data_IF_766054830549
#
_entry.id   IF_766054830549
#
_cell.length_a   1.000
_cell.length_b   1.000
_cell.length_c   1.000
_cell.angle_alpha   90.00
_cell.angle_beta   90.00
_cell.angle_gamma   90.00
#
_symmetry.space_group_name_H-M   'P 1'
#
loop_
_entity.id
_entity.type
_entity.pdbx_description
1 polymer ?
#
# COMPACT_ATOMS: atom_id res chain seq x y z
N UNK A 1 0.72 -46.94 33.25
CA UNK A 1 1.67 -46.82 32.18
C UNK A 1 0.76 -45.95 31.71
N UNK A 2 -0.25 -45.97 30.93
CA UNK A 2 -1.71 -45.11 30.02
C UNK A 2 -1.24 -43.58 30.54
N UNK A 3 -1.71 -43.28 32.11
CA UNK A 3 -2.12 -42.38 32.43
C UNK A 3 -0.41 -41.58 32.39
N UNK A 4 0.11 -41.98 32.85
CA UNK A 4 1.63 -41.34 32.54
C UNK A 4 1.84 -40.52 31.38
N UNK A 5 1.77 -41.98 30.26
CA UNK A 5 2.25 -41.79 28.87
C UNK A 5 1.45 -40.53 28.25
N UNK A 6 0.07 -40.38 28.86
CA UNK A 6 -0.99 -39.64 28.11
C UNK A 6 -0.47 -37.95 28.48
N UNK A 7 -0.15 -37.90 30.17
CA UNK A 7 0.50 -36.73 31.03
C UNK A 7 1.69 -36.39 30.42
N UNK A 8 2.48 -37.19 30.17
CA UNK A 8 4.07 -36.32 29.49
C UNK A 8 3.74 -35.90 28.26
N UNK A 9 2.91 -36.59 27.20
CA UNK A 9 2.82 -36.34 25.88
C UNK A 9 1.77 -34.77 25.68
N UNK A 10 0.97 -34.66 26.56
CA UNK A 10 0.09 -33.08 27.01
C UNK A 10 1.21 -32.00 27.51
N UNK A 11 1.90 -32.53 28.34
CA UNK A 11 3.20 -31.61 28.88
C UNK A 11 4.14 -31.02 27.83
N UNK A 12 4.61 -32.39 27.31
CA UNK A 12 5.61 -31.75 26.15
C UNK A 12 4.95 -31.10 24.56
N UNK A 13 3.55 -31.01 24.18
CA UNK A 13 2.81 -30.35 23.35
C UNK A 13 2.84 -29.18 23.94
N UNK A 14 2.40 -28.64 25.41
CA UNK A 14 2.33 -27.80 25.98
C UNK A 14 3.98 -26.48 25.85
N UNK A 15 4.78 -27.86 25.87
CA UNK A 15 6.13 -27.01 26.19
C UNK A 15 6.77 -26.59 24.64
N UNK A 16 6.13 -27.17 23.80
CA UNK A 16 6.51 -27.15 22.01
C UNK A 16 5.67 -26.14 21.84
N UNK A 17 4.58 -26.02 22.36
CA UNK A 17 3.59 -24.70 21.88
C UNK A 17 4.30 -23.55 22.14
N UNK A 18 4.79 -23.50 23.59
CA UNK A 18 4.96 -22.27 24.08
C UNK A 18 6.56 -21.92 23.51
N UNK A 19 7.47 -23.08 23.17
CA UNK A 19 8.91 -22.60 23.21
C UNK A 19 8.62 -22.18 21.57
N UNK A 20 7.80 -22.79 20.66
CA UNK A 20 7.62 -22.22 19.31
C UNK A 20 6.95 -20.69 18.96
N UNK A 21 6.02 -20.27 20.33
CA UNK A 21 5.41 -18.93 20.58
C UNK A 21 6.38 -18.14 20.42
N UNK A 22 7.63 -18.78 21.97
CA UNK A 22 8.82 -17.79 22.10
C UNK A 22 9.63 -17.50 20.90
N UNK A 23 10.17 -18.60 20.48
CA UNK A 23 10.86 -18.47 19.37
C UNK A 23 10.15 -17.06 17.92
N UNK A 24 8.95 -17.24 17.08
CA UNK A 24 8.02 -16.69 16.96
C UNK A 24 8.26 -15.70 16.70
N UNK A 25 7.93 -15.11 18.23
CA UNK A 25 7.67 -13.83 18.82
C UNK A 25 9.36 -13.51 19.30
N UNK A 26 10.65 -13.52 18.93
CA UNK A 26 12.03 -13.18 19.05
C UNK A 26 12.20 -12.95 17.85
N UNK A 27 11.53 -13.71 16.61
CA UNK A 27 11.72 -13.54 15.34
C UNK A 27 11.05 -12.36 14.27
N UNK A 28 9.99 -12.09 15.01
CA UNK A 28 8.27 -11.41 14.30
C UNK A 28 8.62 -9.94 15.35
N UNK A 29 8.74 -10.03 16.54
CA UNK A 29 8.71 -8.82 17.81
C UNK A 29 10.05 -8.13 17.68
N UNK A 30 11.58 -8.83 16.62
CA UNK A 30 12.46 -7.36 16.85
C UNK A 30 11.73 -6.28 16.04
N UNK A 31 10.49 -5.88 17.49
CA UNK A 31 10.83 -4.22 17.35
C UNK A 31 12.52 -4.07 17.42
N UNK A 32 12.79 -2.82 16.44
CA UNK A 32 14.22 -2.39 16.68
C UNK A 32 14.60 -2.08 18.03
N UNK A 33 15.51 -2.54 18.13
CA UNK A 33 16.60 -2.20 19.39
C UNK A 33 16.47 -0.67 19.79
N UNK A 34 15.78 -0.62 20.09
CA UNK A 34 15.49 0.86 21.94
C UNK A 34 17.39 0.88 22.01
N UNK A 35 17.95 1.12 21.12
CA UNK A 35 19.12 1.68 21.49
C UNK A 35 18.77 3.06 21.66
N UNK A 36 18.44 3.60 22.44
CA UNK A 36 18.91 5.39 22.64
C UNK A 36 20.18 5.47 23.14
N UNK A 37 20.84 6.12 21.75
CA UNK A 37 22.47 5.89 22.20
C UNK A 37 22.82 7.15 23.28
N UNK A 38 22.56 6.36 24.55
CA UNK A 38 23.66 7.41 25.49
C UNK A 38 24.86 7.33 24.91
N UNK A 39 25.47 8.69 24.45
CA UNK A 39 26.74 9.50 24.25
C UNK A 39 27.21 9.04 22.76
N UNK A 40 26.95 9.23 21.96
CA UNK A 40 27.79 9.08 20.68
C UNK A 40 29.06 10.24 20.95
N UNK A 41 29.98 10.57 21.61
CA UNK A 41 31.16 11.17 21.68
C UNK A 41 31.89 10.84 20.32
N UNK A 42 31.99 10.61 18.93
CA UNK A 42 32.71 10.95 17.90
C UNK A 42 32.16 10.23 16.42
N UNK A 43 31.60 11.93 16.13
CA UNK A 43 31.82 12.25 14.78
C UNK A 43 32.01 13.09 13.95
N UNK A 44 32.84 13.31 13.24
CA UNK A 44 33.59 14.43 13.30
C UNK A 44 32.40 15.68 12.31
N UNK A 45 32.30 16.80 12.84
CA UNK A 45 31.43 18.24 12.94
C UNK A 45 31.47 18.53 11.59
N UNK A 46 31.71 18.43 10.07
CA UNK A 46 31.42 18.81 8.66
C UNK A 46 30.47 18.56 8.33
N UNK A 47 29.10 17.46 8.13
CA UNK A 47 28.30 17.35 7.09
C UNK A 47 26.78 17.26 7.93
N UNK A 48 26.79 17.51 9.50
CA UNK A 48 25.39 17.36 10.05
C UNK A 48 24.47 18.88 10.18
N UNK A 49 23.72 19.43 9.32
CA UNK A 49 23.01 20.61 9.89
C UNK A 49 21.93 20.48 9.17
N UNK A 50 21.05 18.90 9.91
CA UNK A 50 19.45 18.96 9.26
C UNK A 50 19.14 17.91 10.46
N UNK A 51 19.68 17.03 11.20
CA UNK A 51 19.29 15.47 11.25
C UNK A 51 19.26 15.09 12.80
N UNK A 52 19.46 15.71 13.95
CA UNK A 52 18.76 15.37 15.03
C UNK A 52 17.46 15.27 15.43
N UNK A 53 16.71 16.81 15.06
CA UNK A 53 15.63 17.14 15.32
C UNK A 53 14.41 16.37 13.83
N UNK A 54 14.94 15.82 12.86
CA UNK A 54 14.64 15.31 11.67
C UNK A 54 14.59 13.71 12.25
N UNK A 55 15.32 13.43 12.31
CA UNK A 55 15.46 12.05 13.13
C UNK A 55 14.49 11.77 14.59
N UNK A 56 14.56 12.51 15.21
CA UNK A 56 13.39 13.16 16.46
C UNK A 56 12.14 12.80 15.95
N UNK A 57 11.48 13.39 14.39
CA UNK A 57 10.91 13.77 14.49
C UNK A 57 10.23 12.58 13.23
N UNK A 58 11.01 11.84 12.74
CA UNK A 58 10.93 10.92 12.01
C UNK A 58 10.78 9.60 13.07
N UNK A 59 11.19 9.25 13.99
CA UNK A 59 10.55 8.49 15.10
C UNK A 59 9.38 8.52 15.58
N UNK A 60 9.35 10.03 15.79
CA UNK A 60 7.43 10.20 16.55
C UNK A 60 6.80 9.52 15.69
N UNK A 61 6.80 9.78 14.25
CA UNK A 61 5.73 9.42 13.35
C UNK A 61 5.63 8.12 13.13
N UNK A 62 6.95 7.50 13.20
CA UNK A 62 7.16 5.91 12.69
C UNK A 62 5.84 5.18 14.56
N UNK A 63 6.23 5.74 15.52
CA UNK A 63 5.81 5.64 16.55
C UNK A 63 3.76 6.03 16.66
N UNK A 64 4.07 7.17 16.15
CA UNK A 64 2.14 7.72 15.90
C UNK A 64 1.45 6.05 14.82
N UNK A 65 2.31 5.99 13.48
CA UNK A 65 1.57 4.58 12.59
C UNK A 65 1.74 3.49 13.40
N UNK A 66 2.10 3.20 14.62
CA UNK A 66 2.13 2.36 15.35
C UNK A 66 0.56 1.85 15.94
N UNK A 67 0.90 3.39 16.59
CA UNK A 67 -0.51 3.58 17.79
C UNK A 67 -1.76 3.95 17.30
N UNK A 68 -1.44 4.32 16.08
CA UNK A 68 -2.74 4.53 15.50
C UNK A 68 -3.23 3.32 14.62
N UNK A 69 -2.48 2.36 14.73
CA UNK A 69 -2.56 1.02 13.67
C UNK A 69 -3.11 1.21 12.17
N UNK A 70 -2.08 1.70 12.00
CA UNK A 70 -2.04 2.13 10.01
C UNK A 70 -1.48 0.94 9.42
N UNK A 71 -0.91 -0.31 10.26
CA UNK A 71 -0.39 -1.70 9.63
C UNK A 71 -1.59 -2.51 9.65
N UNK A 72 -2.62 -2.25 9.93
CA UNK A 72 -3.79 -3.08 9.69
C UNK A 72 -4.10 -3.26 8.33
N UNK A 73 -4.30 -2.24 7.79
CA UNK A 73 -4.52 -1.45 6.66
C UNK A 73 -3.40 -1.51 5.39
N UNK A 74 -2.38 -1.21 5.95
CA UNK A 74 -0.92 -0.54 5.00
C UNK A 74 0.15 -1.77 5.31
N UNK A 75 1.10 -1.72 4.56
CA UNK A 75 2.48 -2.38 4.77
C UNK A 75 3.69 -1.52 4.40
N UNK A 76 4.85 -1.55 5.42
CA UNK A 76 6.20 -1.14 4.78
C UNK A 76 7.03 -1.89 5.63
N UNK A 77 7.78 -2.17 4.45
CA UNK A 77 9.12 -3.11 4.80
C UNK A 77 8.59 -4.72 4.46
N UNK A 78 7.34 -4.86 3.62
CA UNK A 78 6.34 -5.85 3.99
C UNK A 78 5.63 -6.32 5.72
N UNK A 79 6.17 -5.38 6.24
CA UNK A 79 5.23 -5.82 7.47
C UNK A 79 4.07 -5.00 7.58
N UNK A 80 2.67 -5.74 7.87
CA UNK A 80 1.31 -4.84 7.63
C UNK A 80 0.58 -5.88 6.65
N UNK A 81 -0.27 -4.99 5.92
CA UNK A 81 -1.14 -5.77 5.27
C UNK A 81 -1.18 -4.95 3.88
N UNK A 82 0.02 -6.27 2.80
CA UNK A 82 0.61 -6.02 1.77
C UNK A 82 -0.49 -5.61 0.43
N UNK A 83 -1.66 -5.74 0.62
CA UNK A 83 -3.04 -5.41 -0.38
C UNK A 83 -2.71 -3.59 -0.65
N UNK A 84 -2.12 -2.89 0.18
CA UNK A 84 -1.97 -1.42 0.23
C UNK A 84 -0.68 -0.74 0.89
N UNK A 85 0.69 -0.99 0.09
CA UNK A 85 1.83 -0.93 0.44
C UNK A 85 2.23 0.64 0.45
N UNK A 86 3.20 1.20 1.44
CA UNK A 86 3.59 2.31 1.58
C UNK A 86 5.04 2.52 1.63
N UNK A 87 5.22 1.85 0.93
CA UNK A 87 6.85 1.35 0.69
C UNK A 87 7.70 3.11 -0.47
N UNK A 88 7.16 3.82 -1.03
CA UNK A 88 7.34 4.85 -2.13
C UNK A 88 6.81 5.57 -1.89
N UNK A 89 5.79 5.78 -1.06
CA UNK A 89 5.11 7.02 -0.86
C UNK A 89 5.62 8.30 -0.45
N UNK A 90 6.29 8.29 -0.27
CA UNK A 90 7.20 9.76 -0.22
C UNK A 90 7.87 9.95 -1.51
N UNK A 91 7.92 9.17 -2.45
CA UNK A 91 8.64 9.55 -4.06
C UNK A 91 7.27 9.81 -4.71
N UNK A 92 5.83 9.57 -4.43
CA UNK A 92 4.89 9.63 -5.25
C UNK A 92 3.42 11.23 -4.76
N UNK A 93 4.05 11.21 -3.58
CA UNK A 93 3.07 12.57 -3.05
C UNK A 93 3.64 13.24 -2.01
N UNK A 94 3.42 14.91 -2.18
CA UNK A 94 4.30 15.57 -1.64
C UNK A 94 3.66 16.02 -0.36
N UNK A 95 4.27 16.43 0.61
CA UNK A 95 3.79 16.46 2.68
C UNK A 95 2.25 17.07 2.43
N UNK A 96 2.09 17.33 1.95
CA UNK A 96 0.79 18.39 1.66
C UNK A 96 -0.05 17.05 1.04
N UNK A 97 -0.08 16.56 -0.19
CA UNK A 97 -0.89 15.24 -0.42
C UNK A 97 -0.85 13.72 0.97
N UNK A 98 -0.03 13.79 1.04
CA UNK A 98 0.03 12.92 1.90
C UNK A 98 -0.52 13.03 3.48
N UNK A 99 -0.57 14.47 3.74
CA UNK A 99 -1.51 15.08 4.96
C UNK A 99 -2.81 14.81 4.67
N UNK A 100 -3.56 14.99 3.34
CA UNK A 100 -4.96 15.13 2.70
C UNK A 100 -5.09 14.11 3.15
N UNK A 101 -4.79 13.07 2.43
CA UNK A 101 -4.27 11.30 2.71
C UNK A 101 -4.64 10.54 3.42
N UNK A 102 -4.39 11.32 4.93
CA UNK A 102 -4.26 10.44 6.27
C UNK A 102 -5.56 10.85 6.73
N UNK A 103 -6.03 12.37 7.00
CA UNK A 103 -6.97 13.19 7.21
C UNK A 103 -8.49 13.09 6.86
N UNK A 104 -8.48 12.67 5.20
CA UNK A 104 -9.49 12.64 3.99
C UNK A 104 -10.27 13.69 4.73
N UNK A 105 -9.83 15.14 4.11
CA UNK A 105 -10.90 16.58 4.80
C UNK A 105 -12.29 16.13 3.49
N UNK A 106 -13.55 16.03 4.10
CA UNK A 106 -14.46 15.99 3.30
C UNK A 106 -14.83 16.62 1.90
N UNK A 107 -14.40 17.89 2.10
CA UNK A 107 -14.44 18.63 0.59
C UNK A 107 -13.36 18.01 -0.54
N UNK A 108 -12.19 16.92 -0.31
CA UNK A 108 -11.69 16.36 -1.11
C UNK A 108 -11.99 15.29 -1.61
N UNK A 109 -12.56 14.77 -3.12
CA UNK A 109 -12.87 13.80 -3.56
C UNK A 109 -11.43 12.93 -3.88
N UNK A 110 -11.08 12.13 -2.42
CA UNK A 110 -9.97 10.80 -2.47
C UNK A 110 -10.60 9.99 -3.45
N UNK A 111 -10.27 8.96 -4.24
CA UNK A 111 -10.26 7.92 -4.48
C UNK A 111 -10.18 6.71 -3.39
N UNK A 112 -11.65 6.66 -2.32
CA UNK A 112 -10.68 5.51 -1.53
C UNK A 112 -12.21 5.24 -1.57
N UNK A 113 -12.69 3.93 -0.33
CA UNK A 113 -14.04 3.40 0.10
C UNK A 113 -14.57 4.29 0.95
N UNK A 114 -15.90 4.00 1.31
CA UNK A 114 -16.03 4.68 2.08
C UNK A 114 -15.70 4.43 3.77
N UNK A 115 -15.45 2.69 3.78
CA UNK A 115 -14.99 2.94 4.81
C UNK A 115 -13.40 3.29 5.52
N UNK A 116 -12.57 3.38 4.27
CA UNK A 116 -11.47 4.11 4.83
C UNK A 116 -11.20 5.27 4.78
N UNK A 117 -12.08 6.23 3.96
CA UNK A 117 -12.61 7.23 4.75
C UNK A 117 -12.93 7.60 5.90
N UNK A 118 -14.19 6.64 6.18
CA UNK A 118 -14.40 7.04 8.08
C UNK A 118 -13.54 6.71 9.01
N UNK A 119 -12.45 6.02 8.87
CA UNK A 119 -11.89 5.70 9.42
C UNK A 119 -10.39 6.64 9.68
N UNK A 120 -10.58 7.14 8.40
CA UNK A 120 -9.07 8.52 8.19
C UNK A 120 -10.19 9.70 8.67
N UNK A 121 -11.04 9.94 8.59
CA UNK A 121 -11.61 10.89 9.52
C UNK A 121 -11.06 11.66 11.40
N UNK A 122 -11.22 9.96 11.69
CA UNK A 122 -11.09 9.66 13.18
C UNK A 122 -9.46 10.17 13.12
N UNK A 123 -8.72 10.34 11.67
CA UNK A 123 -7.36 11.29 12.28
C UNK A 123 -7.02 12.88 12.44
N UNK A 124 -7.94 13.62 12.06
CA UNK A 124 -8.33 14.90 12.41
C UNK A 124 -8.19 15.42 13.60
N UNK A 125 -8.47 14.91 14.39
CA UNK A 125 -8.20 14.87 15.97
C UNK A 125 -7.10 14.59 16.57
N UNK A 126 -5.99 13.93 15.81
CA UNK A 126 -4.56 14.16 16.19
C UNK A 126 -4.03 15.24 16.42
N UNK A 127 -2.77 15.20 17.24
CA UNK A 127 -2.49 16.26 17.86
C UNK A 127 -1.86 16.72 16.67
N UNK A 128 -1.27 18.04 16.41
CA UNK A 128 -0.60 18.55 14.75
C UNK A 128 0.42 17.80 14.52
N UNK A 129 1.50 18.47 15.91
CA UNK A 129 2.93 18.23 16.00
C UNK A 129 3.44 16.11 15.56
N UNK A 130 2.01 15.46 16.06
CA UNK A 130 2.02 13.71 15.56
C UNK A 130 1.83 14.32 14.18
N UNK A 131 0.64 14.48 13.13
CA UNK A 131 0.56 14.28 11.92
C UNK A 131 1.42 14.66 11.01
N UNK A 132 2.03 15.87 12.00
CA UNK A 132 3.54 16.40 11.07
C UNK A 132 4.49 15.69 11.24
N UNK A 133 4.86 15.15 12.32
CA UNK A 133 5.64 13.83 12.37
C UNK A 133 5.70 12.55 11.99
N UNK A 134 4.39 11.98 11.61
CA UNK A 134 3.81 10.81 10.46
C UNK A 134 3.89 11.42 9.20
N UNK A 135 3.62 12.25 8.64
CA UNK A 135 4.10 12.70 7.38
C UNK A 135 5.22 13.05 6.85
N UNK A 136 6.24 13.69 7.80
CA UNK A 136 7.74 13.36 7.55
C UNK A 136 8.03 11.72 7.66
N UNK A 137 7.70 10.82 8.99
CA UNK A 137 8.16 9.63 8.26
C UNK A 137 7.53 9.42 7.18
N UNK A 138 6.30 8.89 6.94
CA UNK A 138 5.69 8.85 5.13
C UNK A 138 7.15 9.57 3.99
N UNK A 139 7.30 10.74 4.19
CA UNK A 139 7.87 11.30 3.03
C UNK A 139 9.44 10.40 2.92
N UNK A 140 9.76 10.14 4.37
CA UNK A 140 11.24 9.69 4.51
C UNK A 140 11.17 7.86 3.37
N UNK A 141 10.00 8.07 3.34
CA UNK A 141 10.24 6.40 2.57
C UNK A 141 10.24 6.27 1.41
N UNK A 142 11.44 6.62 0.46
CA UNK A 142 12.15 6.00 -0.80
C UNK A 142 12.36 4.67 -1.04
N UNK A 143 11.18 3.73 -1.43
CA UNK A 143 11.78 2.45 -1.36
C UNK A 143 12.54 1.80 -2.08
N UNK A 144 13.46 0.94 -0.47
CA UNK A 144 14.44 0.30 -0.70
C UNK A 144 14.67 -0.43 0.29
N UNK A 145 14.13 -1.92 0.60
CA UNK A 145 14.88 -2.79 0.92
C UNK A 145 14.25 -4.25 0.36
N UNK A 146 14.33 -4.41 -0.86
CA UNK A 146 14.54 -5.87 -1.43
C UNK A 146 14.57 -5.48 -2.63
N UNK A 147 15.77 -5.15 -3.52
CA UNK A 147 15.99 -6.48 -4.77
C UNK A 147 17.92 -5.32 -5.17
N UNK A 148 18.75 -6.13 -4.49
CA UNK A 148 19.85 -6.28 -5.25
C UNK A 148 19.64 -7.43 -5.95
N UNK A 149 19.35 -7.33 -7.34
CA UNK A 149 19.71 -8.11 -8.27
C UNK A 149 19.16 -7.64 -9.67
N UNK A 150 19.75 -7.53 -10.81
CA UNK A 150 19.44 -7.36 -11.75
C UNK A 150 19.78 -5.77 -12.41
N UNK A 151 20.89 -5.47 -12.85
CA UNK A 151 21.22 -4.93 -13.51
C UNK A 151 20.84 -4.79 -15.23
N UNK A 152 20.37 -3.57 -15.64
CA UNK A 152 20.77 -4.03 -17.11
C UNK A 152 20.72 -2.38 -17.58
N UNK A 153 21.52 -1.86 -18.55
CA UNK A 153 22.09 -0.88 -18.91
C UNK A 153 21.45 0.30 -19.24
N UNK A 154 21.17 1.31 -19.48
CA UNK A 154 20.94 2.21 -20.42
C UNK A 154 21.73 2.23 -22.11
N UNK A 155 20.47 2.05 -22.92
CA UNK A 155 20.83 2.19 -24.29
C UNK A 155 19.68 3.42 -24.88
N UNK A 156 20.31 4.31 -25.33
CA UNK A 156 19.94 5.65 -26.41
C UNK A 156 19.59 4.60 -27.76
N UNK A 157 18.45 4.78 -28.38
CA UNK A 157 18.44 4.60 -29.51
C UNK A 157 17.64 5.85 -30.14
N UNK A 158 18.08 6.66 -30.78
CA UNK A 158 17.79 7.46 -31.54
C UNK A 158 17.27 7.27 -33.14
N UNK A 159 16.08 6.91 -32.95
CA UNK A 159 15.95 7.12 -34.76
C UNK A 159 14.23 7.28 -35.01
N UNK A 160 14.25 8.48 -35.47
CA UNK A 160 12.91 8.96 -35.98
C UNK A 160 12.12 7.95 -36.90
N UNK A 161 10.87 7.76 -36.49
CA UNK A 161 9.87 6.83 -37.46
C UNK A 161 8.72 7.82 -37.45
N UNK A 162 8.74 8.10 -39.38
CA UNK A 162 7.70 8.51 -40.05
C UNK A 162 6.29 7.78 -40.37
N UNK A 163 5.48 8.60 -40.32
CA UNK A 163 4.18 8.18 -39.67
C UNK A 163 3.30 8.29 -40.99
N UNK A 164 3.58 7.02 -41.66
CA UNK A 164 2.55 6.01 -42.45
C UNK A 164 3.28 4.70 -42.84
N UNK A 165 2.64 3.56 -42.44
CA UNK A 165 2.98 2.47 -43.09
C UNK A 165 1.89 1.76 -42.06
N UNK A 166 1.37 0.96 -43.32
CA UNK A 166 -0.35 0.46 -43.02
C UNK A 166 -0.38 -1.29 -42.08
N UNK A 167 -0.88 -1.41 -41.25
CA UNK A 167 -1.54 -2.36 -40.69
C UNK A 167 -1.55 -3.60 -41.50
N UNK A 168 -0.78 -4.81 -41.67
CA UNK A 168 -1.22 -5.85 -42.11
C UNK A 168 -1.37 -6.82 -41.26
N UNK A 169 -2.27 -7.40 -41.01
CA UNK A 169 -2.26 -8.86 -40.70
C UNK A 169 -1.21 -9.63 -39.68
N UNK A 170 -0.93 -9.44 -38.01
CA UNK A 170 -1.10 -10.62 -37.16
C UNK A 170 -2.31 -11.31 -36.95
N UNK A 171 -2.28 -12.60 -37.62
CA UNK A 171 -3.26 -13.96 -37.21
C UNK A 171 -2.14 -14.36 -36.29
N UNK A 172 -2.77 -14.47 -35.21
CA UNK A 172 -2.73 -15.73 -34.15
C UNK A 172 -3.67 -15.72 -32.82
N UNK A 173 -3.66 -17.04 -33.13
CA UNK A 173 -4.15 -17.64 -31.83
C UNK A 173 -5.80 -17.12 -31.03
N UNK A 174 -6.49 -17.78 -31.54
CA UNK A 174 -8.09 -18.28 -30.93
C UNK A 174 -7.78 -17.82 -29.62
N UNK A 175 -8.56 -16.63 -29.32
CA UNK A 175 -8.62 -16.11 -28.82
C UNK A 175 -10.14 -16.81 -27.74
N UNK A 176 -9.23 -17.59 -26.66
CA UNK A 176 -10.46 -18.46 -25.56
C UNK A 176 -10.57 -17.53 -24.53
N UNK A 177 -10.25 -16.54 -24.57
CA UNK A 177 -10.14 -15.63 -23.69
C UNK A 177 -11.85 -15.07 -23.57
N UNK A 178 -12.42 -14.59 -25.06
CA UNK A 178 -13.22 -14.22 -25.67
C UNK A 178 -14.58 -14.90 -25.58
N UNK A 179 -14.42 -16.35 -25.34
CA UNK A 179 -15.01 -17.81 -24.87
C UNK A 179 -16.06 -17.04 -23.35
N UNK A 180 -15.39 -16.22 -22.86
CA UNK A 180 -15.53 -16.26 -21.49
C UNK A 180 -15.38 -14.86 -21.07
N UNK A 181 -15.26 -13.94 -21.67
CA UNK A 181 -14.98 -12.62 -21.54
C UNK A 181 -16.03 -11.94 -22.92
N UNK A 182 -17.15 -11.87 -22.60
CA UNK A 182 -18.16 -10.92 -23.09
C UNK A 182 -17.66 -9.95 -24.48
N UNK A 183 -17.87 -10.04 -25.40
CA UNK A 183 -17.16 -9.29 -26.85
C UNK A 183 -17.76 -8.17 -26.35
N UNK A 184 -16.89 -6.87 -26.24
CA UNK A 184 -16.97 -5.33 -26.11
C UNK A 184 -18.86 -4.90 -27.42
N UNK A 185 -18.81 -5.44 -28.23
CA UNK A 185 -19.55 -5.27 -29.28
C UNK A 185 -21.40 -5.79 -29.02
N UNK A 186 -21.42 -7.13 -28.20
CA UNK A 186 -22.09 -7.53 -27.80
C UNK A 186 -23.03 -6.32 -26.85
N UNK A 187 -21.91 -5.64 -25.90
CA UNK A 187 -22.69 -5.15 -25.01
C UNK A 187 -23.12 -4.03 -25.72
N UNK A 188 -22.79 -3.63 -26.67
CA UNK A 188 -23.33 -2.28 -27.17
C UNK A 188 -24.97 -2.47 -28.03
N UNK A 189 -25.11 -4.03 -28.59
CA UNK A 189 -26.02 -4.09 -29.16
C UNK A 189 -27.49 -4.59 -28.36
N UNK A 190 -27.22 -4.94 -27.05
CA UNK A 190 -28.17 -5.45 -26.04
C UNK A 190 -28.49 -4.04 -25.40
N UNK A 191 -28.08 -3.20 -25.52
CA UNK A 191 -27.86 -1.14 -24.56
C UNK A 191 -28.79 -0.74 -25.63
N UNK A 192 -29.39 -0.89 -26.59
CA UNK A 192 -30.54 0.00 -27.75
C UNK A 192 -31.67 -0.43 -27.41
N UNK A 193 -32.28 0.69 -26.35
CA UNK A 193 -33.96 0.48 -26.29
C UNK A 193 -34.78 0.22 -27.45
N UNK A 194 -35.67 -0.68 -27.82
CA UNK A 194 -36.71 -0.90 -28.43
C UNK A 194 -37.38 0.48 -28.54
N UNK A 195 -37.77 0.90 -29.51
CA UNK A 195 -38.70 2.07 -29.95
C UNK A 195 -40.13 1.68 -29.53
N UNK A 196 -40.79 1.83 -28.41
CA UNK A 196 -42.19 1.54 -28.63
C UNK A 196 -42.99 2.74 -29.63
N UNK A 197 -43.30 2.17 -30.51
CA UNK A 197 -43.57 3.14 -31.22
C UNK A 197 -45.95 3.13 -30.82
N UNK A 198 -45.97 4.59 -30.02
CA UNK A 198 -46.81 4.87 -29.74
C UNK A 198 -47.76 5.32 -30.85
N UNK A 199 -48.83 4.88 -31.34
CA UNK A 199 -49.53 4.87 -32.46
C UNK A 199 -50.55 6.24 -31.75
N UNK A 200 -50.45 7.45 -31.72
CA UNK A 200 -51.78 8.25 -31.76
C UNK A 200 -53.19 8.13 -32.58
N UNK A 201 -53.83 7.44 -31.88
CA UNK A 201 -55.18 7.42 -32.03
C UNK A 201 -55.71 8.91 -32.24
N UNK A 202 -55.83 9.42 -33.94
CA UNK A 202 -56.47 10.91 -34.25
C UNK A 202 -58.07 11.07 -33.99
N UNK A 203 -58.87 11.85 -33.41
CA UNK A 203 -59.72 11.31 -32.72
C UNK A 203 -61.22 11.74 -34.00
N UNK A 204 -62.72 11.11 -33.69
CA UNK A 204 -63.68 11.93 -34.21
C UNK A 204 -65.01 11.91 -33.62
N UNK A 205 -65.46 13.14 -34.01
CA UNK A 205 -66.68 13.43 -33.69
C UNK A 205 -67.24 13.58 -32.43
#
# INVERSE_FOLDING_TARGET
>A
MRKQWVRQMTILTGVLILFLSGVFAVIQNQAQPTAVPETVTGIDAETVTGNDEQVAAITLGRKVYGEQRCAICHSIGGVGNSRSPLDDVGQRLTAEEIRNWIIAPPELNLDMSNRAHDAKQAYQDLPEAELDALVLYLQSLSGSVASTAVTQPEEEVDEEVDPDDQIAAAESVEDTCLDCHTDKQRLIDTAVPEQEVIKESVGAG
#
